data_IF_937448998314
#
_entry.id   IF_937448998314
#
_cell.length_a   1.000
_cell.length_b   1.000
_cell.length_c   1.000
_cell.angle_alpha   90.00
_cell.angle_beta   90.00
_cell.angle_gamma   90.00
#
_symmetry.space_group_name_H-M   'P 1'
#
loop_
_entity.id
_entity.type
_entity.pdbx_description
1 polymer ?
#
# COMPACT_ATOMS: atom_id res chain seq x y z
N UNK A 1 -72.43 15.18 -21.46
CA UNK A 1 -71.04 14.96 -20.84
C UNK A 1 -71.11 16.54 -20.21
N UNK A 2 -70.86 16.24 -18.75
CA UNK A 2 -70.59 17.40 -18.16
C UNK A 2 -69.39 17.75 -18.72
N UNK A 3 -69.45 19.32 -18.02
CA UNK A 3 -68.36 20.29 -18.51
C UNK A 3 -66.91 19.95 -17.57
N UNK A 4 -66.92 19.18 -16.53
CA UNK A 4 -66.02 18.90 -15.74
C UNK A 4 -65.54 17.33 -16.35
N UNK A 5 -66.35 17.14 -16.84
CA UNK A 5 -66.07 15.71 -17.71
C UNK A 5 -65.30 15.92 -19.10
N UNK A 6 -65.42 16.53 -19.54
CA UNK A 6 -64.79 17.15 -20.93
C UNK A 6 -63.35 18.00 -20.39
N UNK A 7 -63.20 18.46 -19.32
CA UNK A 7 -62.10 18.98 -19.06
C UNK A 7 -61.07 18.36 -18.70
N UNK A 8 -61.42 17.00 -17.85
CA UNK A 8 -60.99 15.75 -17.18
C UNK A 8 -60.01 15.25 -18.96
N UNK A 9 -60.90 15.01 -20.24
CA UNK A 9 -60.30 13.99 -21.03
C UNK A 9 -59.54 15.05 -21.60
N UNK A 10 -59.95 16.40 -21.75
CA UNK A 10 -58.72 17.56 -22.63
C UNK A 10 -57.62 17.26 -21.98
N UNK A 11 -57.29 17.15 -20.54
CA UNK A 11 -56.33 17.24 -19.51
C UNK A 11 -55.74 16.39 -19.84
N UNK A 12 -55.80 14.85 -19.95
CA UNK A 12 -55.81 14.15 -19.78
C UNK A 12 -55.15 13.71 -21.80
N UNK A 13 -55.57 13.93 -22.46
CA UNK A 13 -55.00 13.84 -24.13
C UNK A 13 -53.60 14.86 -24.01
N UNK A 14 -53.96 16.03 -23.45
CA UNK A 14 -52.89 16.84 -23.60
C UNK A 14 -51.59 16.48 -22.88
N UNK A 15 -52.03 16.09 -21.63
CA UNK A 15 -50.82 15.38 -20.86
C UNK A 15 -50.19 14.11 -21.44
N UNK A 16 -50.73 13.64 -22.06
CA UNK A 16 -50.25 12.17 -23.03
C UNK A 16 -49.19 12.87 -24.61
N UNK A 17 -49.79 14.02 -25.07
CA UNK A 17 -49.29 14.36 -25.95
C UNK A 17 -47.86 15.23 -25.56
N UNK A 18 -48.03 15.69 -24.56
CA UNK A 18 -46.67 16.36 -24.23
C UNK A 18 -45.69 15.58 -23.57
N UNK A 19 -46.21 14.23 -22.62
CA UNK A 19 -45.17 13.76 -22.12
C UNK A 19 -44.37 12.60 -23.24
N UNK A 20 -44.38 12.61 -24.26
CA UNK A 20 -44.26 11.38 -25.30
C UNK A 20 -42.56 12.46 -26.31
N UNK A 21 -41.41 12.33 -25.63
CA UNK A 21 -40.32 12.51 -26.13
C UNK A 21 -40.54 12.20 -27.66
N UNK A 22 -40.83 13.50 -28.49
CA UNK A 22 -40.55 13.20 -29.93
C UNK A 22 -39.25 12.57 -30.77
N UNK A 23 -39.15 11.23 -30.85
CA UNK A 23 -38.18 11.18 -31.41
C UNK A 23 -38.73 11.48 -32.98
N UNK A 24 -37.77 12.28 -33.84
CA UNK A 24 -38.00 12.43 -35.06
C UNK A 24 -37.35 11.61 -36.06
N UNK A 25 -36.29 11.52 -35.72
CA UNK A 25 -35.87 10.43 -36.81
C UNK A 25 -34.76 9.34 -35.98
N UNK A 26 -34.72 8.03 -36.12
CA UNK A 26 -33.94 7.12 -35.71
C UNK A 26 -32.46 7.75 -35.59
N UNK A 27 -31.86 8.81 -36.14
CA UNK A 27 -31.10 9.29 -35.73
C UNK A 27 -30.59 10.00 -34.32
N UNK A 28 -32.10 10.52 -33.92
CA UNK A 28 -31.85 11.66 -32.63
C UNK A 28 -32.28 10.44 -31.47
N UNK A 29 -32.54 8.93 -31.59
CA UNK A 29 -32.38 7.82 -30.96
C UNK A 29 -31.07 7.22 -30.69
N UNK A 30 -30.06 7.58 -32.03
CA UNK A 30 -28.66 7.22 -32.21
C UNK A 30 -27.90 7.96 -31.44
N UNK A 31 -28.17 9.34 -31.32
CA UNK A 31 -27.73 10.15 -31.01
C UNK A 31 -27.91 10.27 -29.02
N UNK A 32 -28.88 10.32 -28.53
CA UNK A 32 -29.42 10.38 -27.09
C UNK A 32 -28.77 8.61 -26.78
N UNK A 33 -28.71 7.67 -27.34
CA UNK A 33 -28.14 6.64 -26.85
C UNK A 33 -26.34 6.67 -26.34
N UNK A 34 -26.31 7.18 -27.89
CA UNK A 34 -24.72 7.42 -27.76
C UNK A 34 -24.14 8.64 -26.47
N UNK A 35 -25.22 9.26 -26.40
CA UNK A 35 -24.83 10.17 -25.28
C UNK A 35 -24.97 9.39 -23.91
N UNK A 36 -26.14 8.72 -23.66
CA UNK A 36 -26.47 7.86 -22.51
C UNK A 36 -25.25 7.01 -22.43
N UNK A 37 -24.94 6.41 -22.90
CA UNK A 37 -23.77 5.17 -23.03
C UNK A 37 -22.57 5.77 -23.05
N UNK A 38 -22.10 7.59 -23.15
CA UNK A 38 -20.69 7.83 -22.90
C UNK A 38 -20.87 8.69 -21.70
N UNK A 39 -22.03 9.17 -21.05
CA UNK A 39 -22.24 9.63 -19.84
C UNK A 39 -22.27 8.16 -18.49
N UNK A 40 -22.89 7.32 -18.79
CA UNK A 40 -22.70 6.17 -18.24
C UNK A 40 -21.44 5.33 -18.28
N UNK A 41 -20.21 5.34 -19.25
CA UNK A 41 -19.23 5.20 -19.50
C UNK A 41 -18.22 6.13 -18.49
N UNK A 42 -17.86 7.12 -18.66
CA UNK A 42 -17.46 7.90 -18.21
C UNK A 42 -17.65 7.85 -16.31
N UNK A 43 -18.90 7.76 -15.72
CA UNK A 43 -19.31 7.56 -14.30
C UNK A 43 -18.54 6.39 -13.83
N UNK A 44 -18.38 5.52 -14.82
CA UNK A 44 -17.72 3.71 -14.48
C UNK A 44 -16.48 4.06 -13.72
N UNK A 45 -15.75 4.87 -14.96
CA UNK A 45 -14.65 5.01 -14.95
C UNK A 45 -14.40 6.39 -13.54
N UNK A 46 -14.91 7.23 -13.65
CA UNK A 46 -14.94 8.09 -12.19
C UNK A 46 -15.37 7.48 -10.98
N UNK A 47 -16.23 6.82 -11.32
CA UNK A 47 -16.55 5.55 -9.62
C UNK A 47 -15.34 5.39 -9.41
N UNK A 48 -14.93 4.32 -10.33
CA UNK A 48 -14.03 3.46 -9.78
C UNK A 48 -12.66 3.85 -9.50
N UNK A 49 -12.69 5.61 -9.77
CA UNK A 49 -11.11 6.15 -9.81
C UNK A 49 -11.33 6.70 -8.21
N UNK A 50 -12.44 7.06 -7.81
CA UNK A 50 -13.03 7.79 -6.34
C UNK A 50 -12.87 6.58 -5.54
N UNK A 51 -13.07 5.87 -5.23
CA UNK A 51 -13.24 4.41 -5.04
C UNK A 51 -11.65 3.92 -4.42
N UNK A 52 -11.04 4.10 -5.21
CA UNK A 52 -9.67 3.57 -5.44
C UNK A 52 -8.91 5.00 -4.48
N UNK A 53 -9.10 6.29 -4.99
CA UNK A 53 -8.74 6.90 -4.02
C UNK A 53 -9.08 7.17 -2.29
N UNK A 54 -10.45 6.68 -2.20
CA UNK A 54 -10.65 6.00 -0.72
C UNK A 54 -10.29 4.75 -0.38
N UNK A 55 -9.97 4.55 -1.01
CA UNK A 55 -8.50 3.16 -0.79
C UNK A 55 -9.23 2.21 -0.53
N UNK A 56 -10.92 1.97 -1.40
CA UNK A 56 -11.32 1.03 -1.58
C UNK A 56 -11.25 0.18 -2.43
N UNK A 57 -9.71 -0.59 -2.91
CA UNK A 57 -9.07 -1.20 -3.92
C UNK A 57 -10.16 -2.52 -4.52
N UNK A 58 -10.65 -3.17 -3.41
CA UNK A 58 -11.49 -4.25 -3.82
C UNK A 58 -13.05 -3.69 -5.18
N UNK A 59 -13.88 -2.81 -4.59
CA UNK A 59 -14.62 -2.38 -4.42
C UNK A 59 -14.28 -1.55 -6.20
N UNK A 60 -13.51 -0.93 -6.63
CA UNK A 60 -12.75 -0.10 -7.08
C UNK A 60 -12.13 -1.46 -8.29
N UNK A 61 -12.04 -2.06 -8.30
CA UNK A 61 -11.76 -3.35 -9.09
C UNK A 61 -13.12 -3.90 -10.15
N UNK A 62 -13.61 -4.13 -8.75
CA UNK A 62 -15.11 -4.63 -9.85
C UNK A 62 -15.93 -3.41 -10.66
N UNK A 63 -15.91 -2.58 -10.02
CA UNK A 63 -16.24 -1.25 -11.34
C UNK A 63 -15.05 -1.31 -12.64
N UNK A 64 -13.61 -1.47 -12.34
CA UNK A 64 -13.12 -1.71 -13.39
C UNK A 64 -13.71 -2.57 -14.36
N UNK A 65 -13.58 -4.01 -13.94
CA UNK A 65 -14.07 -4.98 -14.24
C UNK A 65 -15.29 -5.13 -14.85
N UNK A 66 -16.26 -4.08 -14.32
CA UNK A 66 -17.09 -3.64 -14.95
C UNK A 66 -17.39 -3.15 -16.47
N UNK A 67 -16.54 -1.64 -16.10
CA UNK A 67 -15.94 -1.32 -17.36
C UNK A 67 -15.69 -1.96 -18.36
N UNK A 68 -14.59 -2.85 -18.17
CA UNK A 68 -14.18 -3.94 -19.18
C UNK A 68 -14.90 -4.80 -20.08
N UNK A 69 -15.86 -5.47 -19.04
CA UNK A 69 -16.95 -6.24 -19.64
C UNK A 69 -18.09 -5.44 -20.22
N UNK A 70 -18.32 -4.08 -19.92
CA UNK A 70 -19.44 -3.47 -20.95
C UNK A 70 -19.32 -2.52 -22.11
N UNK A 71 -17.31 -2.12 -22.25
CA UNK A 71 -16.90 -1.62 -22.92
C UNK A 71 -16.10 -2.19 -23.50
N UNK A 72 -15.57 -3.53 -23.88
CA UNK A 72 -14.48 -3.98 -24.26
C UNK A 72 -14.00 -2.75 -25.71
N UNK A 73 -12.77 -3.01 -25.81
CA UNK A 73 -12.22 -2.01 -26.94
C UNK A 73 -12.41 -0.84 -26.95
N UNK A 74 -12.80 -0.33 -25.43
CA UNK A 74 -12.55 1.03 -25.12
C UNK A 74 -11.18 2.04 -25.63
N UNK A 75 -11.15 3.03 -25.76
CA UNK A 75 -9.91 3.87 -25.73
C UNK A 75 -9.06 3.94 -24.67
N UNK A 76 -10.10 3.41 -23.35
CA UNK A 76 -9.48 3.50 -21.92
C UNK A 76 -9.48 2.13 -21.57
N UNK A 77 -9.36 0.95 -22.74
CA UNK A 77 -9.62 -0.58 -21.69
C UNK A 77 -7.87 -0.40 -21.23
N UNK A 78 -7.29 -0.22 -21.81
CA UNK A 78 -5.50 0.23 -21.32
C UNK A 78 -5.45 1.02 -19.95
N UNK A 79 -6.20 2.16 -20.07
CA UNK A 79 -6.11 2.32 -18.74
C UNK A 79 -6.64 1.99 -17.41
N UNK A 80 -7.91 1.17 -17.90
CA UNK A 80 -8.33 0.21 -17.19
C UNK A 80 -7.99 -0.66 -16.49
N UNK A 81 -6.48 -1.61 -16.85
CA UNK A 81 -5.82 -2.69 -17.10
C UNK A 81 -4.77 -1.85 -16.04
N UNK A 82 -4.32 -1.10 -16.28
CA UNK A 82 -3.16 -0.13 -15.50
C UNK A 82 -3.40 0.14 -14.10
N UNK A 83 -4.99 0.54 -14.20
CA UNK A 83 -5.76 1.23 -12.50
C UNK A 83 -5.85 -0.32 -11.92
N UNK A 84 -6.31 -1.45 -12.97
CA UNK A 84 -6.72 -2.72 -12.00
C UNK A 84 -5.16 -3.30 -11.40
N UNK A 85 -4.01 -2.87 -12.17
CA UNK A 85 -2.41 -3.55 -11.57
C UNK A 85 -2.55 -2.36 -10.16
N UNK A 86 -2.85 -1.12 -10.35
CA UNK A 86 -2.46 -0.48 -9.34
C UNK A 86 -3.43 -0.82 -8.07
N UNK A 87 -4.66 -1.27 -8.28
CA UNK A 87 -5.29 -1.52 -7.23
C UNK A 87 -4.48 -3.41 -6.55
N UNK A 88 -4.21 -4.43 -7.22
CA UNK A 88 -3.64 -5.49 -6.76
C UNK A 88 -2.28 -4.69 -6.20
N UNK A 89 -1.46 -4.27 -6.50
CA UNK A 89 -0.73 -3.18 -5.74
C UNK A 89 -0.68 -2.94 -4.65
N UNK A 90 -1.70 -2.03 -4.28
CA UNK A 90 -2.33 -1.42 -3.27
C UNK A 90 -2.93 -2.51 -2.25
N UNK A 91 -3.37 -3.84 -3.13
CA UNK A 91 -3.44 -4.88 -1.62
C UNK A 91 -2.48 -5.76 -1.51
N UNK A 92 -1.23 -5.33 -1.95
CA UNK A 92 0.31 -6.15 -1.86
C UNK A 92 0.13 -7.27 -2.82
N UNK A 93 -0.80 -7.48 -3.63
CA UNK A 93 -0.96 -8.41 -4.91
C UNK A 93 -0.01 -8.55 -5.84
N UNK A 94 1.21 -8.57 -6.09
CA UNK A 94 2.28 -8.48 -6.59
C UNK A 94 2.19 -9.05 -7.95
N UNK A 95 1.90 -10.45 -7.65
CA UNK A 95 1.60 -11.52 -9.15
C UNK A 95 0.76 -11.26 -9.80
N UNK A 96 -0.48 -10.63 -9.93
CA UNK A 96 -2.05 -10.45 -10.34
C UNK A 96 -1.49 -8.53 -10.90
N UNK A 97 -0.85 -8.03 -10.18
CA UNK A 97 -0.82 -6.67 -10.48
C UNK A 97 0.09 -6.36 -12.08
N UNK A 98 1.36 -7.28 -11.97
CA UNK A 98 2.24 -7.71 -12.57
C UNK A 98 1.56 -8.48 -14.16
N UNK A 99 0.48 -9.38 -13.81
CA UNK A 99 -0.62 -9.96 -14.66
C UNK A 99 -1.13 -9.16 -15.78
N UNK A 100 -1.57 -7.90 -14.73
CA UNK A 100 -2.32 -6.80 -16.10
C UNK A 100 -1.37 -5.99 -16.42
N UNK A 101 -0.23 -5.37 -15.75
CA UNK A 101 0.62 -4.77 -16.75
C UNK A 101 1.30 -5.44 -18.00
N UNK A 102 1.89 -6.35 -17.39
CA UNK A 102 2.00 -7.56 -18.89
C UNK A 102 1.26 -7.22 -20.10
N UNK A 103 -0.27 -7.28 -19.30
CA UNK A 103 -1.68 -7.24 -20.51
C UNK A 103 -1.05 -6.38 -21.64
N UNK A 104 -0.63 -5.34 -21.03
CA UNK A 104 -0.59 -3.85 -21.18
C UNK A 104 0.44 -3.99 -22.66
N UNK A 105 1.56 -4.38 -22.52
CA UNK A 105 2.76 -4.87 -22.72
C UNK A 105 2.89 -5.68 -23.96
N UNK A 106 1.88 -7.00 -23.53
CA UNK A 106 1.71 -7.66 -24.86
C UNK A 106 0.83 -7.00 -26.08
N UNK A 107 -0.08 -6.14 -25.81
CA UNK A 107 -1.19 -5.71 -26.61
C UNK A 107 -0.56 -4.15 -26.99
N UNK A 108 0.09 -3.58 -27.12
CA UNK A 108 0.14 -2.03 -27.38
C UNK A 108 1.70 -2.05 -28.05
N UNK A 109 1.89 -1.16 -29.11
CA UNK A 109 3.61 -1.22 -29.67
C UNK A 109 4.03 -0.87 -28.16
N UNK A 110 5.78 -1.10 -28.48
CA UNK A 110 6.78 -0.90 -27.04
C UNK A 110 6.61 0.56 -26.71
N UNK A 111 6.83 1.31 -27.92
CA UNK A 111 6.94 3.10 -27.40
C UNK A 111 5.92 3.36 -27.19
N UNK A 112 4.54 3.03 -26.87
CA UNK A 112 3.55 3.61 -26.65
C UNK A 112 3.58 4.24 -25.13
N UNK A 113 2.77 5.21 -24.86
CA UNK A 113 2.55 5.48 -23.28
C UNK A 113 2.01 4.42 -22.39
N UNK A 114 1.43 3.80 -22.76
CA UNK A 114 0.59 2.75 -22.38
C UNK A 114 1.81 1.76 -21.84
N UNK A 115 2.20 1.37 -23.06
CA UNK A 115 3.32 -0.25 -22.77
C UNK A 115 4.65 0.72 -21.79
N UNK A 116 5.42 1.84 -21.90
CA UNK A 116 5.98 2.25 -20.49
C UNK A 116 5.53 2.70 -19.49
N UNK A 117 4.20 3.39 -19.25
CA UNK A 117 4.01 3.20 -18.46
C UNK A 117 4.03 1.66 -17.28
N UNK A 118 3.17 0.96 -18.22
CA UNK A 118 3.07 -0.64 -17.48
C UNK A 118 4.90 -0.69 -17.44
N UNK A 119 5.69 -1.14 -18.01
CA UNK A 119 6.98 -1.28 -17.91
C UNK A 119 7.29 -0.84 -16.82
N UNK A 120 7.34 0.65 -16.47
CA UNK A 120 8.11 1.16 -15.08
C UNK A 120 7.18 0.88 -14.02
N UNK A 121 6.27 0.51 -14.24
CA UNK A 121 5.56 0.01 -12.51
C UNK A 121 6.13 -1.45 -12.73
N UNK A 122 6.15 -2.78 -13.30
CA UNK A 122 6.61 -3.62 -13.29
C UNK A 122 8.61 -3.08 -12.87
N UNK A 123 9.21 -2.16 -13.18
CA UNK A 123 9.91 -2.05 -12.66
C UNK A 123 10.05 -1.62 -11.08
N UNK A 124 8.85 -0.34 -10.70
CA UNK A 124 8.88 -0.37 -9.13
C UNK A 124 8.27 -1.74 -8.46
N UNK A 125 7.23 -2.30 -9.22
CA UNK A 125 7.36 -3.94 -7.91
C UNK A 125 8.53 -4.67 -8.12
N UNK A 126 9.51 -4.55 -8.96
CA UNK A 126 10.72 -5.45 -8.79
C UNK A 126 11.52 -4.93 -8.33
N UNK A 127 11.49 -3.53 -7.72
CA UNK A 127 12.57 -2.76 -5.98
C UNK A 127 11.58 -3.15 -5.19
N UNK A 128 10.38 -2.79 -5.00
CA UNK A 128 9.78 -3.18 -3.36
C UNK A 128 9.82 -4.98 -3.56
N UNK A 129 9.88 -5.35 -4.16
CA UNK A 129 9.45 -6.97 -4.27
C UNK A 129 11.26 -7.76 -3.96
N UNK A 130 12.43 -6.32 -4.32
CA UNK A 130 13.88 -6.41 -4.07
C UNK A 130 14.64 -7.64 -5.01
N UNK A 131 13.94 -7.51 -6.17
CA UNK A 131 14.48 -8.08 -7.18
C UNK A 131 15.50 -7.07 -8.35
N UNK A 132 16.59 -6.46 -7.60
CA UNK A 132 17.08 -5.79 -8.10
C UNK A 132 17.63 -6.14 -8.96
N UNK A 133 18.59 -7.16 -9.44
CA UNK A 133 19.19 -7.75 -10.24
C UNK A 133 18.29 -7.76 -11.87
N UNK A 134 17.18 -7.97 -11.33
CA UNK A 134 16.13 -7.91 -12.77
C UNK A 134 15.78 -7.19 -13.51
N UNK A 135 16.03 -5.39 -12.76
CA UNK A 135 15.98 -4.14 -13.21
C UNK A 135 17.45 -4.43 -13.80
N UNK A 136 18.09 -4.86 -13.62
CA UNK A 136 19.72 -4.25 -14.03
C UNK A 136 20.04 -4.84 -15.21
N UNK A 137 19.53 -5.90 -15.25
CA UNK A 137 19.09 -7.18 -16.67
C UNK A 137 18.43 -6.36 -17.75
N UNK A 138 16.99 -5.99 -17.25
CA UNK A 138 16.07 -5.70 -18.38
C UNK A 138 15.93 -4.33 -18.65
N UNK A 139 17.26 -3.38 -17.82
CA UNK A 139 17.51 -2.05 -18.54
C UNK A 139 18.66 -1.97 -18.90
N UNK A 140 19.57 -3.11 -19.10
CA UNK A 140 20.81 -2.92 -19.68
C UNK A 140 20.68 -2.37 -20.80
N UNK A 141 22.01 -1.41 -21.63
CA UNK A 141 21.93 -0.86 -22.29
C UNK A 141 20.65 0.00 -23.14
N UNK A 142 19.57 0.35 -22.40
CA UNK A 142 19.12 1.68 -22.59
C UNK A 142 19.49 2.87 -22.55
N UNK A 143 18.65 3.91 -23.58
CA UNK A 143 18.90 5.26 -23.19
C UNK A 143 17.87 5.74 -22.59
N UNK A 144 16.54 5.30 -22.33
CA UNK A 144 15.58 5.93 -21.25
C UNK A 144 15.79 6.50 -19.92
N UNK A 145 15.96 7.53 -19.72
CA UNK A 145 15.99 8.51 -18.53
C UNK A 145 15.58 7.68 -17.72
N UNK A 146 14.31 7.19 -17.00
CA UNK A 146 13.41 6.74 -15.95
C UNK A 146 13.87 5.35 -16.25
N UNK A 147 14.11 4.40 -17.29
CA UNK A 147 14.83 3.00 -17.14
C UNK A 147 16.70 3.37 -16.09
N UNK A 148 17.33 4.32 -16.41
CA UNK A 148 18.42 4.63 -15.67
C UNK A 148 18.20 4.88 -14.51
N UNK A 149 17.35 5.83 -14.13
CA UNK A 149 16.77 5.97 -13.08
C UNK A 149 16.26 4.90 -12.08
N UNK A 150 15.67 3.50 -12.45
CA UNK A 150 15.30 2.70 -12.01
C UNK A 150 16.80 1.79 -11.51
N UNK A 151 17.43 1.67 -12.49
CA UNK A 151 18.66 0.95 -12.40
C UNK A 151 19.64 1.44 -11.28
N UNK A 152 19.60 2.85 -11.62
CA UNK A 152 20.23 4.04 -10.14
C UNK A 152 19.92 3.36 -8.57
N UNK A 153 18.34 3.37 -8.66
CA UNK A 153 18.26 2.65 -7.53
C UNK A 153 18.54 1.31 -7.04
N UNK A 154 18.07 0.50 -8.28
CA UNK A 154 19.00 -1.09 -7.98
C UNK A 154 20.20 -1.21 -7.27
N UNK A 155 20.95 -0.30 -8.11
CA UNK A 155 22.44 -0.25 -7.51
C UNK A 155 22.49 0.63 -6.26
N UNK A 156 21.83 1.29 -5.89
CA UNK A 156 21.91 2.07 -4.68
C UNK A 156 21.33 1.48 -3.86
N UNK A 157 20.18 0.22 -3.76
CA UNK A 157 19.60 -0.98 -2.83
C UNK A 157 20.65 -1.76 -2.43
N UNK A 158 21.41 -2.23 -3.82
CA UNK A 158 23.11 -3.52 -3.63
C UNK A 158 23.70 -2.88 -3.53
N UNK A 159 24.01 -1.56 -2.41
CA UNK A 159 25.31 -0.59 -2.14
C UNK A 159 26.43 -0.68 -2.77
N UNK A 160 25.88 -0.79 -4.34
CA UNK A 160 26.74 -0.74 -4.94
C UNK A 160 26.93 0.88 -5.96
N UNK A 161 27.67 1.72 -5.07
CA UNK A 161 28.25 3.18 -5.01
C UNK A 161 28.42 3.83 -6.21
N UNK A 162 29.27 3.27 -6.81
CA UNK A 162 29.90 3.73 -7.98
C UNK A 162 28.93 3.47 -9.25
N UNK A 163 28.48 2.69 -9.48
CA UNK A 163 27.67 2.15 -10.41
C UNK A 163 26.03 2.69 -10.26
N UNK A 164 25.65 3.01 -9.16
CA UNK A 164 24.77 3.54 -8.87
C UNK A 164 24.21 5.44 -9.57
N UNK A 165 25.48 5.59 -8.54
CA UNK A 165 26.02 7.10 -9.23
C UNK A 165 26.41 7.34 -10.47
N UNK A 166 27.00 6.13 -11.45
CA UNK A 166 27.36 6.65 -13.07
C UNK A 166 25.64 6.02 -13.70
N UNK A 167 24.61 5.48 -13.02
CA UNK A 167 23.42 5.23 -13.81
C UNK A 167 22.79 6.78 -13.49
N UNK A 168 22.84 7.12 -12.00
CA UNK A 168 22.20 8.62 -12.00
C UNK A 168 23.28 9.49 -12.74
N UNK A 169 24.07 9.71 -13.34
CA UNK A 169 24.89 10.56 -13.93
C UNK A 169 24.41 10.49 -15.71
N UNK A 170 23.79 9.12 -16.00
CA UNK A 170 23.86 8.71 -16.85
C UNK A 170 21.90 9.39 -17.46
N UNK A 171 21.41 9.60 -16.08
CA UNK A 171 19.97 9.53 -16.14
C UNK A 171 19.46 11.07 -16.35
N UNK A 172 20.80 11.79 -15.54
CA UNK A 172 20.50 13.16 -15.11
C UNK A 172 21.05 13.99 -16.93
N UNK A 173 22.09 13.35 -17.08
CA UNK A 173 22.06 13.44 -18.99
C UNK A 173 21.25 13.21 -20.19
N UNK A 174 20.65 12.33 -19.80
CA UNK A 174 19.60 11.46 -20.98
C UNK A 174 18.09 12.74 -20.46
N UNK A 175 18.12 12.79 -19.04
CA UNK A 175 17.10 13.77 -19.13
C UNK A 175 16.99 15.23 -19.58
N UNK A 176 18.14 15.64 -19.30
CA UNK A 176 18.93 17.33 -20.11
C UNK A 176 17.91 18.13 -19.51
N UNK A 177 17.67 18.49 -18.40
CA UNK A 177 16.32 19.27 -17.73
C UNK A 177 16.73 19.27 -16.01
N UNK A 178 16.62 20.98 -15.65
CA UNK A 178 16.83 21.86 -14.59
C UNK A 178 15.70 20.52 -13.30
N UNK A 179 14.53 20.96 -13.90
CA UNK A 179 13.55 19.70 -12.88
C UNK A 179 14.35 18.34 -12.08
N UNK A 180 14.87 17.29 -13.51
CA UNK A 180 15.29 16.39 -12.86
C UNK A 180 16.72 16.74 -12.34
N UNK A 181 17.42 17.21 -12.85
CA UNK A 181 18.57 17.63 -12.24
C UNK A 181 18.49 17.89 -10.77
N UNK A 182 17.31 18.85 -10.16
CA UNK A 182 17.37 19.10 -8.72
C UNK A 182 17.38 17.74 -8.23
N UNK A 183 16.29 16.83 -8.61
CA UNK A 183 15.68 15.53 -7.84
C UNK A 183 16.46 14.54 -7.95
N UNK A 184 17.73 14.81 -8.76
CA UNK A 184 18.83 13.54 -8.74
C UNK A 184 20.08 14.03 -7.90
N UNK A 185 20.46 15.87 -7.91
CA UNK A 185 21.38 16.05 -6.67
C UNK A 185 21.44 15.43 -5.35
N UNK A 186 19.82 15.03 -4.66
CA UNK A 186 20.07 14.68 -3.61
C UNK A 186 20.38 13.29 -3.05
N UNK A 187 20.47 12.44 -3.95
CA UNK A 187 20.73 11.23 -4.36
C UNK A 187 22.69 11.25 -3.98
N UNK A 188 23.13 11.96 -5.20
CA UNK A 188 24.62 12.07 -5.15
C UNK A 188 25.30 12.06 -3.09
N UNK A 189 23.76 13.35 -2.55
CA UNK A 189 24.40 12.97 -1.30
C UNK A 189 24.74 11.87 -0.91
N UNK A 190 23.08 11.49 -0.75
CA UNK A 190 22.78 9.61 -0.08
C UNK A 190 23.99 8.82 -0.24
N UNK A 191 24.26 8.84 -1.79
CA UNK A 191 25.74 8.12 -1.89
C UNK A 191 26.68 8.12 -1.49
N UNK A 192 26.83 9.62 -1.04
CA UNK A 192 28.15 10.64 -0.68
C UNK A 192 28.34 9.55 0.63
N UNK A 193 27.10 10.17 1.45
CA UNK A 193 26.86 9.59 3.20
C UNK A 193 26.91 7.83 2.94
N UNK A 194 26.27 7.82 1.87
CA UNK A 194 26.38 5.40 2.18
C UNK A 194 27.71 4.98 2.25
N UNK A 195 28.32 5.80 1.07
CA UNK A 195 29.60 5.20 0.74
C UNK A 195 30.79 5.82 2.14
N UNK A 196 30.57 6.69 2.75
CA UNK A 196 31.55 7.32 4.11
C UNK A 196 30.64 6.74 5.41
N UNK A 197 30.06 5.78 5.15
CA UNK A 197 29.07 5.28 6.13
C UNK A 197 29.85 4.70 7.30
N UNK A 198 30.63 4.82 8.63
CA UNK A 198 31.16 4.18 9.30
C UNK A 198 30.87 2.30 8.94
N UNK A 199 32.05 1.55 8.39
CA UNK A 199 31.48 -0.05 9.12
C UNK A 199 32.02 -0.16 10.04
N UNK A 200 30.78 -0.78 11.08
CA UNK A 200 30.56 -1.17 12.18
C UNK A 200 31.56 -2.44 12.46
N UNK A 201 32.27 -2.82 13.04
CA UNK A 201 32.54 -4.16 13.19
C UNK A 201 31.71 -4.89 14.10
N UNK A 202 32.38 -6.25 13.26
CA UNK A 202 31.53 -7.24 14.08
C UNK A 202 31.51 -7.92 15.98
N UNK A 203 32.69 -7.74 16.22
CA UNK A 203 32.93 -7.78 17.75
C UNK A 203 32.57 -7.06 18.47
N UNK A 204 32.41 -5.79 18.07
CA UNK A 204 31.95 -4.69 19.22
C UNK A 204 30.32 -5.05 19.18
N UNK A 205 29.72 -5.15 18.02
CA UNK A 205 28.74 -5.07 17.84
C UNK A 205 28.07 -6.40 18.76
N UNK A 206 29.05 -7.78 18.09
CA UNK A 206 28.61 -8.75 19.03
C UNK A 206 28.53 -8.58 21.09
N UNK A 207 29.76 -7.92 21.33
CA UNK A 207 29.76 -7.70 22.50
C UNK A 207 28.90 -6.96 23.31
N UNK A 208 28.44 -5.88 22.43
CA UNK A 208 27.02 -5.01 23.25
C UNK A 208 25.82 -5.48 22.86
N UNK A 209 25.72 -6.50 21.81
CA UNK A 209 24.51 -7.48 22.15
C UNK A 209 24.23 -7.92 22.98
N UNK A 210 24.96 -8.39 23.49
CA UNK A 210 25.04 -8.93 25.55
C UNK A 210 24.72 -8.35 26.12
N UNK A 211 24.25 -6.74 26.05
CA UNK A 211 23.90 -6.17 27.38
C UNK A 211 22.17 -5.66 26.75
N UNK A 212 20.97 -5.99 27.13
CA UNK A 212 19.82 -5.32 26.47
C UNK A 212 20.21 -3.57 26.45
N UNK A 213 19.91 -3.38 25.21
CA UNK A 213 20.17 -1.93 24.76
C UNK A 213 21.49 -1.56 24.33
N UNK A 214 22.37 -3.03 24.48
CA UNK A 214 23.97 -2.31 23.88
C UNK A 214 24.01 -2.02 22.42
N UNK A 215 23.26 -2.77 21.71
CA UNK A 215 23.38 -3.03 20.47
C UNK A 215 22.68 -1.20 19.80
N UNK A 216 21.57 -0.68 20.46
CA UNK A 216 21.05 0.27 20.41
C UNK A 216 22.31 1.40 20.79
N UNK A 217 23.02 1.42 21.95
CA UNK A 217 24.07 2.73 22.17
C UNK A 217 25.24 2.06 21.29
N UNK A 218 25.74 1.36 20.60
CA UNK A 218 26.91 1.40 19.33
C UNK A 218 26.76 1.55 18.38
N UNK A 219 25.39 1.69 18.06
CA UNK A 219 24.54 2.09 17.17
C UNK A 219 24.35 4.06 17.43
N UNK A 220 24.84 4.33 18.37
CA UNK A 220 24.58 5.46 18.35
C UNK A 220 22.91 6.04 18.82
N UNK A 221 21.75 5.25 19.33
CA UNK A 221 20.72 5.72 19.29
C UNK A 221 20.27 5.10 20.83
N UNK A 222 20.23 6.44 21.18
CA UNK A 222 20.25 6.75 23.06
C UNK A 222 19.10 6.48 23.18
N UNK A 223 17.58 6.77 22.44
CA UNK A 223 16.51 6.70 23.43
C UNK A 223 15.88 5.45 22.88
N UNK A 224 16.32 4.52 21.78
CA UNK A 224 16.06 3.18 21.78
C UNK A 224 16.97 1.98 22.69
N UNK A 225 17.88 2.77 23.10
CA UNK A 225 18.91 2.21 24.07
C UNK A 225 18.03 2.20 25.30
N UNK A 226 18.14 3.26 26.04
CA UNK A 226 17.18 3.94 27.19
C UNK A 226 15.98 2.65 27.26
N UNK A 227 15.08 2.86 26.39
CA UNK A 227 13.92 2.11 25.99
C UNK A 227 13.61 0.71 26.19
N UNK A 228 14.68 0.29 25.64
CA UNK A 228 15.12 -1.21 25.93
C UNK A 228 16.15 -1.46 27.30
N UNK A 229 16.55 -1.22 27.90
CA UNK A 229 17.47 -1.35 29.06
C UNK A 229 16.17 -1.38 30.08
N UNK A 230 15.62 0.09 30.07
CA UNK A 230 14.26 0.17 30.98
C UNK A 230 13.38 -0.83 31.09
N UNK A 231 12.95 -1.47 29.59
CA UNK A 231 12.16 -2.68 29.89
C UNK A 231 12.37 -3.78 30.48
N UNK A 232 13.78 -3.92 29.96
CA UNK A 232 14.74 -5.04 30.21
C UNK A 232 14.67 -5.00 32.24
N UNK A 233 15.09 -4.30 32.84
CA UNK A 233 15.18 -4.26 33.75
C UNK A 233 13.61 -4.08 34.92
N UNK A 234 12.86 -3.37 33.97
CA UNK A 234 11.37 -3.81 34.67
C UNK A 234 11.08 -5.13 34.72
N UNK A 235 11.45 -6.29 33.56
CA UNK A 235 11.11 -7.40 33.17
C UNK A 235 11.96 -8.21 34.52
N UNK A 236 13.29 -7.99 34.22
CA UNK A 236 13.93 -8.75 35.28
C UNK A 236 13.47 -8.25 37.10
N UNK A 237 13.11 -7.16 37.01
CA UNK A 237 12.57 -6.56 38.58
C UNK A 237 11.99 -7.68 38.82
N UNK A 238 10.53 -7.63 37.75
CA UNK A 238 9.25 -8.28 37.87
C UNK A 238 9.40 -9.97 37.98
N UNK A 239 10.27 -10.54 37.42
CA UNK A 239 10.68 -11.80 37.04
C UNK A 239 11.27 -12.37 39.02
N UNK A 240 12.42 -11.53 39.31
CA UNK A 240 12.66 -11.62 40.73
C UNK A 240 11.69 -11.54 41.88
N UNK A 241 10.67 -10.56 42.08
CA UNK A 241 9.92 -10.45 42.54
C UNK A 241 8.65 -11.68 42.36
N UNK A 242 8.56 -12.13 41.13
CA UNK A 242 7.64 -13.36 41.02
C UNK A 242 8.34 -14.69 41.88
N UNK A 243 9.47 -14.53 42.12
CA UNK A 243 10.15 -15.66 43.01
C UNK A 243 9.34 -15.86 44.51
N UNK A 244 8.84 -14.60 44.76
CA UNK A 244 8.01 -15.06 46.00
C UNK A 244 6.85 -16.01 46.26
N UNK A 245 6.40 -15.58 44.49
CA UNK A 245 5.11 -16.45 44.41
C UNK A 245 5.09 -18.04 43.83
N UNK A 246 5.07 -18.82 45.02
CA UNK A 246 5.00 -20.22 45.18
C UNK A 246 3.06 -20.60 44.20
N UNK A 247 3.68 -20.39 42.81
CA UNK A 247 1.79 -21.26 42.73
C UNK A 247 1.89 -22.97 43.17
N UNK A 248 1.09 -23.37 44.55
CA UNK A 248 1.39 -24.68 44.88
C UNK A 248 0.53 -25.51 43.92
N UNK A 249 -0.88 -25.00 43.17
CA UNK A 249 -1.44 -26.08 42.53
C UNK A 249 -1.32 -25.94 41.17
N UNK A 250 -2.15 -26.90 40.25
CA UNK A 250 -2.24 -27.00 38.88
C UNK A 250 -3.49 -25.79 38.32
N UNK A 251 -3.25 -24.83 37.32
CA UNK A 251 -3.82 -24.56 36.89
C UNK A 251 -5.12 -25.18 36.21
N UNK A 252 -6.23 -25.19 36.64
CA UNK A 252 -7.45 -25.33 35.97
C UNK A 252 -8.47 -24.36 35.45
N UNK A 253 -8.33 -25.22 34.32
CA UNK A 253 -9.23 -24.11 32.84
C UNK A 253 -10.46 -24.49 33.30
N UNK A 254 -11.76 -23.58 33.82
CA UNK A 254 -12.90 -23.77 33.64
C UNK A 254 -13.78 -23.36 32.42
N UNK A 255 -14.05 -24.69 31.82
CA UNK A 255 -14.68 -24.10 29.48
C UNK A 255 -16.08 -24.12 30.09
N UNK A 256 -16.45 -22.34 29.39
CA UNK A 256 -17.78 -22.61 29.02
C UNK A 256 -17.61 -22.36 27.35
N UNK A 257 -18.53 -22.89 26.93
CA UNK A 257 -18.28 -22.91 25.16
C UNK A 257 -18.11 -21.40 24.51
N UNK A 258 -17.74 -20.66 25.35
CA UNK A 258 -17.83 -19.41 24.67
C UNK A 258 -16.63 -18.29 25.12
N UNK A 259 -15.89 -19.20 26.40
CA UNK A 259 -14.82 -18.53 26.99
C UNK A 259 -13.64 -19.77 27.55
N UNK A 260 -12.42 -19.66 27.68
CA UNK A 260 -11.74 -19.91 28.36
C UNK A 260 -10.96 -19.29 29.50
N UNK A 261 -11.48 -19.65 30.76
CA UNK A 261 -11.58 -18.83 32.19
C UNK A 261 -10.05 -19.37 33.16
N UNK A 262 -8.59 -19.02 32.79
CA UNK A 262 -8.01 -20.19 33.67
C UNK A 262 -8.48 -19.18 35.20
N UNK A 263 -8.09 -20.46 36.10
CA UNK A 263 -8.25 -20.19 37.81
C UNK A 263 -7.32 -20.39 38.51
N UNK A 264 -6.51 -19.35 38.71
CA UNK A 264 -5.30 -19.78 39.71
C UNK A 264 -6.30 -19.67 41.02
N UNK A 265 -6.24 -20.67 41.70
CA UNK A 265 -6.52 -21.16 43.10
C UNK A 265 -4.87 -21.07 43.54
N UNK A 266 -4.75 -20.43 44.89
CA UNK A 266 -3.64 -20.23 45.78
C UNK A 266 -2.03 -19.91 44.85
N UNK A 267 -2.28 -18.48 44.59
CA UNK A 267 -0.88 -17.79 44.51
C UNK A 267 -0.34 -17.57 46.38
N UNK A 268 0.98 -18.15 47.10
CA UNK A 268 1.21 -18.13 48.54
C UNK A 268 2.39 -17.80 48.14
N UNK A 269 2.49 -16.21 49.19
CA UNK A 269 3.95 -15.04 49.18
C UNK A 269 4.45 -16.32 50.27
N UNK A 270 5.99 -16.38 50.32
CA UNK A 270 6.95 -17.25 50.99
C UNK A 270 6.24 -16.87 52.87
N UNK A 271 6.05 -15.73 52.80
CA UNK A 271 5.46 -15.71 54.11
C UNK A 271 3.57 -15.42 54.62
N UNK A 272 2.95 -15.60 53.79
CA UNK A 272 1.37 -16.01 53.83
C UNK A 272 0.78 -14.34 53.86
N UNK A 273 1.35 -13.36 53.49
CA UNK A 273 1.11 -12.05 53.41
C UNK A 273 1.36 -11.44 52.46
N UNK A 274 0.53 -10.20 51.95
CA UNK A 274 0.15 -10.08 50.67
C UNK A 274 0.89 -8.40 51.61
N UNK A 275 2.08 -8.04 50.78
CA UNK A 275 2.64 -6.74 50.60
C UNK A 275 1.89 -6.12 49.88
N UNK A 276 1.12 -4.82 49.62
CA UNK A 276 1.62 -4.15 48.77
C UNK A 276 2.10 -2.72 48.41
N UNK A 277 2.32 -2.35 47.50
CA UNK A 277 3.26 -1.22 47.02
C UNK A 277 2.94 -0.40 48.15
N UNK A 278 3.88 0.48 48.66
CA UNK A 278 3.36 2.06 49.11
C UNK A 278 2.28 2.94 48.43
N UNK A 279 1.14 3.29 48.82
CA UNK A 279 0.24 3.85 48.11
C UNK A 279 -0.82 3.33 47.49
N UNK A 280 -0.66 2.07 47.29
CA UNK A 280 -2.12 1.30 46.88
C UNK A 280 -2.75 0.45 48.44
N UNK A 281 -3.73 0.60 48.49
CA UNK A 281 -4.91 0.40 49.17
C UNK A 281 -5.22 -1.52 48.66
N UNK A 282 -5.25 -2.70 48.85
CA UNK A 282 -6.07 -3.71 48.63
C UNK A 282 -7.63 -3.41 48.63
N UNK A 283 -8.38 -3.32 47.82
CA UNK A 283 -10.19 -3.60 48.79
C UNK A 283 -10.43 -5.13 49.32
N UNK A 284 -10.73 -4.37 50.41
CA UNK A 284 -11.06 -4.97 51.27
C UNK A 284 -10.39 -5.73 53.25
N UNK A 285 -10.07 -4.86 53.44
CA UNK A 285 -9.52 -4.52 54.86
C UNK A 285 -10.05 -3.08 55.23
#
# INVERSE_FOLDING_TARGET
MNLRFKLIIIFLIFGSVCAQQKYLSPEDIKVEWKNYTTFQRQELVNFATFLYDEEFYERALLVYFQFLYKYPGDELEMAAYFKIGKCYEMMGDWDLAKNYYNRIIERMPSESVASKAAKYQLHYISLETKDHNKIVEKTFGTTDPYDLIFRAYAHFKMLEWEKSKLAFKSAQAAFDHGHYTKLIKSWYSAIKTGENAPLKSKTPALLSSLFPGGGFLYLQQKENAIGTMGASFLITAAIISSSAISQKNKLSLNNNKQMVIPMSGDIVSKESLFHSSSGYLLPGN
#
